data_IF_292123328879
#
_entry.id   IF_292123328879
#
_cell.length_a   1.000
_cell.length_b   1.000
_cell.length_c   1.000
_cell.angle_alpha   90.00
_cell.angle_beta   90.00
_cell.angle_gamma   90.00
#
_symmetry.space_group_name_H-M   'P 1'
#
loop_
_entity.id
_entity.type
_entity.pdbx_description
1 polymer ?
#
# COMPACT_ATOMS: atom_id res chain seq x y z
N UNK A 1 26.07 -4.72 -20.14
CA UNK A 1 26.45 -5.09 -18.94
C UNK A 1 24.71 -4.95 -18.22
N UNK A 2 24.73 -6.34 -17.89
CA UNK A 2 23.18 -6.49 -16.93
C UNK A 2 23.37 -5.48 -15.80
N UNK A 3 22.60 -4.79 -15.71
CA UNK A 3 22.05 -3.93 -14.34
C UNK A 3 22.09 -4.51 -13.25
N UNK A 4 22.89 -4.64 -12.07
CA UNK A 4 22.81 -5.15 -10.33
C UNK A 4 21.55 -5.23 -10.56
N UNK A 5 20.92 -6.64 -9.71
CA UNK A 5 19.55 -6.25 -9.51
C UNK A 5 19.28 -5.88 -7.95
N UNK A 6 17.96 -4.98 -7.61
CA UNK A 6 17.99 -3.76 -6.49
C UNK A 6 16.72 -4.36 -6.34
N UNK A 7 16.06 -3.93 -5.20
CA UNK A 7 14.83 -4.23 -5.17
C UNK A 7 13.92 -3.46 -5.51
N UNK A 8 13.91 -1.94 -6.38
CA UNK A 8 13.23 -1.68 -7.42
C UNK A 8 13.45 -2.30 -8.65
N UNK A 9 14.43 -2.67 -9.55
CA UNK A 9 14.22 -2.98 -10.60
C UNK A 9 14.22 -4.63 -10.75
N UNK A 10 14.14 -5.25 -9.73
CA UNK A 10 13.42 -6.57 -8.95
C UNK A 10 12.36 -7.09 -9.51
N UNK A 11 11.53 -5.94 -9.20
CA UNK A 11 9.95 -6.04 -9.45
C UNK A 11 9.71 -6.31 -11.19
N UNK A 12 10.26 -5.41 -11.96
CA UNK A 12 10.04 -6.26 -13.22
C UNK A 12 11.02 -6.90 -14.28
N UNK A 13 12.06 -7.69 -13.40
CA UNK A 13 12.68 -8.53 -13.78
C UNK A 13 11.94 -10.02 -14.29
N UNK A 14 11.93 -10.43 -15.08
CA UNK A 14 10.86 -11.81 -15.68
C UNK A 14 11.08 -13.22 -14.39
N UNK A 15 12.37 -12.71 -14.09
CA UNK A 15 12.56 -14.20 -12.99
C UNK A 15 13.42 -12.90 -11.43
N UNK A 16 12.32 -12.40 -10.60
CA UNK A 16 12.71 -12.11 -9.33
C UNK A 16 13.18 -12.86 -8.19
N UNK A 17 13.05 -13.90 -7.95
CA UNK A 17 12.58 -14.83 -6.95
C UNK A 17 14.28 -15.17 -6.60
N UNK A 18 15.34 -15.42 -7.40
CA UNK A 18 16.37 -16.43 -7.27
C UNK A 18 16.72 -15.28 -6.03
N UNK A 19 16.68 -13.71 -6.29
CA UNK A 19 17.41 -12.61 -6.05
C UNK A 19 16.50 -12.29 -4.12
N UNK A 20 15.29 -12.36 -4.57
CA UNK A 20 14.53 -12.37 -3.69
C UNK A 20 14.72 -13.44 -1.96
N UNK A 21 14.94 -14.54 -2.81
CA UNK A 21 15.31 -15.54 -1.97
C UNK A 21 16.73 -15.13 -1.53
N UNK A 22 17.52 -14.85 -2.12
CA UNK A 22 19.14 -14.13 -1.57
C UNK A 22 18.84 -13.42 -0.55
N UNK A 23 17.97 -12.10 -0.45
CA UNK A 23 17.65 -11.25 0.42
C UNK A 23 17.23 -11.24 1.62
N UNK A 24 16.40 -12.64 1.29
CA UNK A 24 15.34 -13.02 2.39
C UNK A 24 17.01 -14.03 3.40
N UNK A 25 17.55 -14.55 3.06
CA UNK A 25 18.51 -15.40 3.78
C UNK A 25 19.76 -14.46 4.22
N UNK A 26 20.16 -13.47 3.27
CA UNK A 26 21.43 -12.98 3.90
C UNK A 26 21.26 -11.68 4.19
N UNK A 27 20.14 -10.90 3.87
CA UNK A 27 20.04 -9.32 4.00
C UNK A 27 18.17 -9.06 5.18
N UNK A 28 18.59 -9.56 6.00
CA UNK A 28 16.81 -9.55 6.70
C UNK A 28 16.24 -7.90 6.56
N UNK A 29 17.10 -7.39 6.89
CA UNK A 29 16.94 -5.72 7.58
C UNK A 29 18.53 -5.12 6.79
N UNK A 30 18.53 -4.25 5.68
CA UNK A 30 19.60 -3.28 5.48
C UNK A 30 19.28 -2.16 4.97
N UNK A 31 20.53 -0.95 4.90
CA UNK A 31 20.56 0.06 4.26
C UNK A 31 20.93 0.10 2.81
N UNK A 32 19.84 0.61 1.95
CA UNK A 32 20.78 0.84 0.83
C UNK A 32 21.22 2.15 0.24
N UNK A 33 22.48 2.19 0.26
CA UNK A 33 23.01 3.42 -0.41
C UNK A 33 22.78 4.13 -1.09
N UNK A 34 22.89 2.80 -2.37
CA UNK A 34 22.53 3.69 -3.69
C UNK A 34 21.29 4.26 -3.86
N UNK A 35 20.13 3.28 -3.17
CA UNK A 35 18.67 3.98 -3.15
C UNK A 35 18.16 4.61 -1.84
N UNK A 36 19.18 5.20 -1.24
CA UNK A 36 19.08 5.75 0.02
C UNK A 36 17.90 5.62 0.87
N UNK A 37 17.69 4.61 0.76
CA UNK A 37 16.65 4.02 1.94
C UNK A 37 17.25 2.32 2.58
N UNK A 38 15.89 2.31 3.55
CA UNK A 38 15.69 0.66 4.40
C UNK A 38 15.17 -0.15 3.37
N UNK A 39 15.87 -1.15 3.65
CA UNK A 39 14.98 -2.18 2.81
C UNK A 39 15.00 -3.57 4.07
N UNK A 40 13.31 -3.95 4.01
CA UNK A 40 13.15 -5.21 5.19
C UNK A 40 12.63 -6.38 3.97
N UNK A 41 13.19 -7.30 4.40
CA UNK A 41 12.97 -8.73 2.96
C UNK A 41 12.84 -9.85 4.07
N UNK A 42 12.71 -9.94 5.39
CA UNK A 42 12.36 -11.10 6.06
C UNK A 42 10.87 -10.78 6.37
N UNK A 43 10.28 -11.84 7.05
CA UNK A 43 8.93 -11.83 7.42
C UNK A 43 9.06 -11.26 9.10
N UNK A 44 9.96 -11.43 9.70
CA UNK A 44 9.56 -10.97 11.01
C UNK A 44 10.27 -9.62 10.43
N UNK A 45 11.04 -9.20 10.01
CA UNK A 45 11.58 -7.27 10.12
C UNK A 45 10.63 -6.74 9.19
N UNK A 46 9.65 -7.34 8.84
CA UNK A 46 8.50 -6.46 8.04
C UNK A 46 7.37 -6.85 9.27
N UNK A 47 7.12 -7.80 9.59
CA UNK A 47 6.29 -7.80 10.68
C UNK A 47 6.43 -6.75 11.94
N UNK A 48 7.72 -6.78 12.57
CA UNK A 48 8.27 -5.60 13.44
C UNK A 48 8.01 -4.31 12.82
N UNK A 49 8.19 -4.08 11.63
CA UNK A 49 7.81 -2.68 10.87
C UNK A 49 6.33 -2.52 11.14
N UNK A 50 5.54 -3.22 10.49
CA UNK A 50 4.16 -3.10 10.55
C UNK A 50 3.38 -2.82 11.43
N UNK A 51 3.69 -3.88 13.09
CA UNK A 51 3.57 -3.68 15.11
C UNK A 51 3.73 -2.28 14.98
N UNK A 52 5.13 -1.63 14.74
CA UNK A 52 5.96 -0.53 15.08
C UNK A 52 5.02 0.87 15.21
N UNK A 53 4.53 1.37 16.29
CA UNK A 53 4.13 2.60 16.32
C UNK A 53 4.76 3.83 15.73
N UNK A 54 6.21 3.88 15.34
CA UNK A 54 6.65 4.78 15.07
C UNK A 54 7.21 4.60 13.69
N UNK A 55 6.28 3.55 13.28
CA UNK A 55 6.30 3.54 11.61
C UNK A 55 5.29 4.14 10.97
N UNK A 56 5.28 4.74 10.10
CA UNK A 56 4.53 5.23 9.02
C UNK A 56 4.25 4.90 7.67
N UNK A 57 3.16 4.63 7.20
CA UNK A 57 2.92 4.68 5.66
C UNK A 57 3.04 5.42 4.74
N UNK A 58 3.29 6.74 5.42
CA UNK A 58 3.96 8.50 4.74
C UNK A 58 4.31 9.24 6.16
N UNK A 59 5.30 9.95 4.90
CA UNK A 59 6.04 11.03 6.45
C UNK A 59 4.78 12.21 6.34
N UNK A 60 4.52 12.26 7.94
CA UNK A 60 4.10 13.26 8.21
C UNK A 60 3.68 14.59 7.42
N UNK A 61 4.56 15.09 7.29
CA UNK A 61 4.90 16.37 6.79
C UNK A 61 4.28 16.46 5.01
N UNK A 62 4.38 15.01 4.03
CA UNK A 62 3.91 14.75 2.87
C UNK A 62 2.46 13.63 3.12
N UNK A 63 1.61 13.79 3.31
CA UNK A 63 0.52 13.57 3.21
C UNK A 63 0.05 13.25 1.73
N UNK A 64 0.49 13.77 0.95
CA UNK A 64 -0.06 13.28 -0.29
C UNK A 64 1.62 13.57 -1.22
N UNK A 65 1.51 12.50 -1.95
CA UNK A 65 3.01 13.02 -3.07
C UNK A 65 2.47 14.37 -3.88
N UNK A 66 3.66 15.02 -3.81
CA UNK A 66 3.86 16.09 -4.25
C UNK A 66 3.40 16.06 -5.67
N UNK A 67 3.53 15.11 -6.66
CA UNK A 67 2.86 14.88 -7.77
C UNK A 67 1.65 14.97 -7.93
N UNK A 68 1.08 14.28 -6.67
CA UNK A 68 -0.26 14.22 -7.22
C UNK A 68 -0.67 16.03 -6.45
N UNK A 69 -0.39 16.72 -5.86
CA UNK A 69 -0.84 18.05 -5.30
C UNK A 69 -2.00 18.75 -6.33
N UNK A 70 -2.65 19.03 -6.43
CA UNK A 70 -3.57 20.04 -7.12
C UNK A 70 -4.49 19.11 -8.43
N UNK A 71 -4.49 17.80 -8.32
CA UNK A 71 -5.16 16.82 -9.01
C UNK A 71 -6.36 15.68 -8.28
N UNK A 72 -7.18 15.79 -9.34
CA UNK A 72 -8.31 14.76 -8.35
C UNK A 72 -7.63 13.61 -7.94
N UNK A 73 -6.74 12.78 -8.42
CA UNK A 73 -5.62 12.00 -8.04
C UNK A 73 -5.30 12.07 -6.58
N UNK A 74 -5.11 13.28 -6.06
CA UNK A 74 -4.84 13.52 -4.52
C UNK A 74 -6.01 13.45 -3.72
N UNK A 75 -7.31 13.81 -3.99
CA UNK A 75 -8.41 13.52 -2.86
C UNK A 75 -8.53 11.84 -3.15
N UNK A 76 -8.59 11.03 -4.19
CA UNK A 76 -8.77 9.71 -4.43
C UNK A 76 -7.26 8.89 -3.54
N UNK A 77 -6.34 9.56 -3.29
CA UNK A 77 -5.37 9.24 -2.50
C UNK A 77 -5.11 9.53 -1.36
N UNK A 78 -6.10 10.80 -1.00
CA UNK A 78 -6.27 10.91 0.88
C UNK A 78 -7.16 10.56 1.72
N UNK A 79 -7.79 9.57 0.67
CA UNK A 79 -9.27 8.71 1.15
C UNK A 79 -8.70 6.95 1.29
N UNK A 80 -7.66 6.75 0.53
CA UNK A 80 -6.97 5.32 0.10
C UNK A 80 -6.31 4.84 1.88
N UNK A 81 -7.44 3.69 2.33
CA UNK A 81 -7.35 3.46 3.63
C UNK A 81 -6.00 2.82 3.87
N UNK A 82 -5.20 2.12 3.22
CA UNK A 82 -4.11 1.78 3.65
C UNK A 82 -2.60 3.37 3.83
N UNK A 83 -3.20 3.79 3.27
CA UNK A 83 -2.20 5.04 3.17
C UNK A 83 -2.20 5.95 4.41
N UNK A 84 -3.39 5.87 5.05
CA UNK A 84 -3.74 6.48 6.27
C UNK A 84 -3.02 5.72 7.71
N UNK A 85 -2.90 6.35 8.63
CA UNK A 85 -2.22 5.93 9.82
C UNK A 85 -3.56 6.90 10.75
N UNK A 86 -3.55 5.81 12.21
CA UNK A 86 -3.99 6.35 13.48
C UNK A 86 -5.35 6.73 13.45
N UNK A 87 -5.95 8.16 13.99
CA UNK A 87 -7.18 8.68 13.87
C UNK A 87 -8.17 8.39 12.40
N UNK A 88 -6.96 8.46 11.66
CA UNK A 88 -7.87 8.83 10.00
C UNK A 88 -8.03 7.49 9.44
N UNK A 89 -7.29 6.05 9.59
CA UNK A 89 -7.27 4.76 9.58
C UNK A 89 -8.66 4.31 9.75
N UNK A 90 -8.68 4.13 10.83
CA UNK A 90 -10.24 3.40 11.46
C UNK A 90 -11.44 3.78 11.04
N UNK A 91 -12.10 5.10 10.71
CA UNK A 91 -12.83 5.57 9.86
C UNK A 91 -12.57 5.18 8.81
N UNK A 92 -12.20 4.63 7.39
CA UNK A 92 -11.90 4.61 6.59
C UNK A 92 -12.19 3.12 6.70
N UNK A 93 -11.17 1.83 7.37
CA UNK A 93 -11.58 0.90 7.40
C UNK A 93 -12.70 -0.13 7.80
N UNK A 94 -13.60 1.15 8.82
CA UNK A 94 -14.61 0.23 9.27
C UNK A 94 -15.68 0.67 7.56
N UNK A 95 -15.99 2.28 7.52
CA UNK A 95 -16.25 2.04 6.19
C UNK A 95 -16.29 0.79 4.96
N UNK A 96 -15.02 0.41 4.92
CA UNK A 96 -14.79 -0.38 3.96
C UNK A 96 -15.65 -1.74 4.34
N UNK A 97 -15.65 -1.88 5.03
CA UNK A 97 -15.45 -3.43 6.37
C UNK A 97 -17.21 -3.33 6.65
N UNK A 98 -17.70 -2.32 6.60
CA UNK A 98 -19.41 -2.58 6.79
C UNK A 98 -19.80 -2.86 5.11
N UNK A 99 -18.83 -1.97 4.46
CA UNK A 99 -18.93 -2.32 2.92
C UNK A 99 -19.42 -3.80 1.83
N UNK A 100 -17.84 -4.13 2.66
CA UNK A 100 -17.82 -5.67 1.87
C UNK A 100 -18.50 -6.57 2.83
N UNK A 101 -19.22 -6.27 3.90
CA UNK A 101 -20.14 -7.21 4.94
C UNK A 101 -21.09 -7.25 4.36
N UNK A 102 -21.70 -5.62 3.50
CA UNK A 102 -23.21 -5.94 3.07
C UNK A 102 -23.18 -7.12 1.48
N UNK A 103 -21.95 -7.19 0.84
CA UNK A 103 -21.95 -7.54 -0.63
C UNK A 103 -22.24 -9.13 -0.59
N UNK A 104 -23.41 -9.77 -1.19
CA UNK A 104 -23.39 -11.62 -1.17
C UNK A 104 -22.31 -11.78 -2.11
N UNK A 105 -21.38 -12.69 -1.92
CA UNK A 105 -20.14 -13.18 -2.53
C UNK A 105 -20.58 -14.02 -3.71
N UNK A 106 -21.91 -14.29 -3.83
CA UNK A 106 -22.95 -15.24 -4.88
C UNK A 106 -23.01 -14.09 -6.20
N UNK A 107 -23.66 -12.77 -5.43
CA UNK A 107 -23.67 -12.02 -6.73
C UNK A 107 -22.45 -11.33 -6.90
N UNK A 108 -21.39 -12.26 -7.21
CA UNK A 108 -19.67 -11.23 -7.37
C UNK A 108 -19.53 -11.87 -8.52
N UNK A 109 -20.38 -12.08 -9.91
CA UNK A 109 -19.82 -12.13 -10.95
C UNK A 109 -19.91 -11.17 -11.65
N UNK A 110 -18.65 -11.13 -11.91
CA UNK A 110 -17.67 -10.14 -13.14
C UNK A 110 -18.06 -8.77 -13.09
N UNK A 111 -17.46 -7.73 -14.04
CA UNK A 111 -17.60 -6.73 -14.42
C UNK A 111 -18.55 -5.75 -14.26
N UNK A 112 -19.66 -5.88 -13.43
CA UNK A 112 -20.51 -4.49 -13.84
C UNK A 112 -20.49 -4.06 -12.02
N UNK A 113 -20.36 -4.99 -11.10
CA UNK A 113 -20.56 -4.66 -9.52
C UNK A 113 -19.00 -3.66 -9.10
N UNK A 114 -18.42 -3.66 -9.84
CA UNK A 114 -16.91 -3.26 -9.32
C UNK A 114 -17.00 -1.45 -9.84
N UNK A 115 -17.52 -1.00 -10.73
CA UNK A 115 -17.84 0.18 -11.42
C UNK A 115 -19.01 0.86 -10.20
N UNK A 116 -20.07 0.53 -9.76
CA UNK A 116 -21.03 0.66 -8.88
C UNK A 116 -20.58 0.28 -7.48
N UNK A 117 -19.58 -0.19 -6.99
CA UNK A 117 -19.17 -0.44 -5.80
C UNK A 117 -17.71 0.92 -5.67
N UNK A 118 -17.10 1.41 -6.41
CA UNK A 118 -16.51 2.02 -6.07
C UNK A 118 -17.08 3.62 -6.41
N UNK A 119 -18.21 3.67 -6.58
CA UNK A 119 -19.21 4.89 -6.57
C UNK A 119 -20.01 4.93 -5.60
N UNK A 120 -20.06 3.82 -4.95
CA UNK A 120 -21.01 3.77 -3.67
C UNK A 120 -19.85 4.09 -2.23
N UNK A 121 -18.70 3.52 -2.50
CA UNK A 121 -17.81 3.86 -1.41
C UNK A 121 -17.78 5.33 -1.17
N UNK A 122 -17.07 6.15 -2.35
CA UNK A 122 -17.22 7.41 -2.75
C UNK A 122 -18.23 8.07 -1.94
N UNK A 123 -19.12 8.37 -2.23
CA UNK A 123 -20.63 8.69 -1.82
C UNK A 123 -20.81 8.49 -0.25
N UNK A 124 -20.31 7.62 -0.06
CA UNK A 124 -20.65 7.33 1.52
C UNK A 124 -18.73 7.54 2.80
N UNK A 125 -18.18 8.24 2.11
CA UNK A 125 -16.93 9.22 2.63
C UNK A 125 -17.58 10.56 2.70
N UNK A 126 -17.99 11.10 1.83
CA UNK A 126 -18.07 12.72 1.25
C UNK A 126 -19.29 13.00 2.42
N UNK A 127 -20.37 11.87 2.64
CA UNK A 127 -22.16 12.29 3.38
C UNK A 127 -21.70 11.87 5.02
N UNK A 128 -20.76 12.01 5.61
CA UNK A 128 -20.24 12.30 6.98
C UNK A 128 -19.17 13.03 7.57
#
# INVERSE_FOLDING_TARGET
MSAALNPITAVVHPDPYPYYAELVATKPLYYDAALGLWVASSAAAIDAIFNNRLCRVRPVAEPIPRALLGSPAADIFRQLVRMNDGADHCPLKQAISATLAAVDPAEGNGHSSAKGWLAGCIRRVNDN
#
